data_IF_976005392752
#
_entry.id   IF_976005392752
#
_cell.length_a   1.000
_cell.length_b   1.000
_cell.length_c   1.000
_cell.angle_alpha   90.00
_cell.angle_beta   90.00
_cell.angle_gamma   90.00
#
_symmetry.space_group_name_H-M   'P 1'
#
loop_
_entity.id
_entity.type
_entity.pdbx_description
1 polymer ?
#
# COMPACT_ATOMS: atom_id res chain seq x y z
N UNK A 1 -5.75 -29.43 -15.67
CA UNK A 1 -4.76 -29.92 -14.81
C UNK A 1 -5.09 -30.96 -14.07
N UNK A 2 -3.87 -31.82 -13.74
CA UNK A 2 -4.00 -32.61 -12.64
C UNK A 2 -5.11 -32.71 -12.01
N UNK A 3 -5.91 -33.80 -11.14
CA UNK A 3 -6.90 -34.06 -11.00
C UNK A 3 -6.69 -33.33 -9.49
N UNK A 4 -7.62 -32.99 -8.73
CA UNK A 4 -7.88 -31.99 -7.78
C UNK A 4 -6.64 -30.89 -7.35
N UNK A 5 -6.75 -29.95 -8.76
CA UNK A 5 -5.91 -28.71 -9.16
C UNK A 5 -7.21 -28.11 -9.51
N UNK A 6 -7.50 -26.67 -8.72
CA UNK A 6 -7.90 -26.16 -9.44
C UNK A 6 -7.19 -24.97 -10.17
N UNK A 7 -7.50 -24.91 -11.86
CA UNK A 7 -7.04 -24.74 -12.74
C UNK A 7 -7.54 -23.02 -12.96
N UNK A 8 -8.73 -22.78 -12.18
CA UNK A 8 -9.12 -21.30 -12.07
C UNK A 8 -8.05 -20.44 -11.28
N UNK A 9 -7.90 -21.08 -10.32
CA UNK A 9 -7.50 -20.67 -9.20
C UNK A 9 -6.17 -20.26 -9.26
N UNK A 10 -5.53 -21.05 -9.97
CA UNK A 10 -3.96 -21.42 -10.41
C UNK A 10 -3.79 -20.14 -11.79
N UNK A 11 -4.54 -19.97 -12.44
CA UNK A 11 -4.62 -19.26 -13.26
C UNK A 11 -5.02 -17.44 -12.94
N UNK A 12 -6.15 -17.24 -12.48
CA UNK A 12 -6.23 -15.94 -11.30
C UNK A 12 -4.81 -15.76 -10.74
N UNK A 13 -3.80 -16.28 -10.00
CA UNK A 13 -3.35 -16.55 -9.12
C UNK A 13 -1.72 -15.77 -9.80
N UNK A 14 -1.76 -16.46 -11.25
CA UNK A 14 -0.13 -16.48 -11.77
C UNK A 14 -0.85 -15.06 -12.70
N UNK A 15 -2.28 -14.49 -13.39
CA UNK A 15 -2.22 -13.48 -14.03
C UNK A 15 -2.34 -12.47 -13.21
N UNK A 16 -2.86 -11.68 -11.69
CA UNK A 16 -2.27 -10.99 -10.94
C UNK A 16 -0.71 -11.12 -10.28
N UNK A 17 -0.07 -11.99 -10.73
CA UNK A 17 1.32 -11.67 -9.96
C UNK A 17 2.14 -11.47 -11.49
N UNK A 18 1.81 -11.80 -12.28
CA UNK A 18 2.21 -11.03 -13.73
C UNK A 18 1.87 -9.71 -13.99
N UNK A 19 0.54 -9.26 -13.29
CA UNK A 19 0.58 -7.55 -13.42
C UNK A 19 0.78 -6.89 -12.32
N UNK A 20 1.39 -7.93 -10.94
CA UNK A 20 2.17 -7.18 -9.88
C UNK A 20 3.47 -6.57 -10.41
N UNK A 21 4.31 -7.72 -10.79
CA UNK A 21 5.47 -7.59 -11.45
C UNK A 21 5.85 -6.42 -12.79
N UNK A 22 4.65 -6.80 -13.73
CA UNK A 22 4.78 -5.71 -14.89
C UNK A 22 5.07 -4.16 -13.95
N UNK A 23 4.26 -3.89 -13.31
CA UNK A 23 3.66 -2.71 -13.02
C UNK A 23 4.99 -2.37 -12.39
N UNK A 24 5.77 -3.06 -11.03
CA UNK A 24 6.91 -2.80 -10.69
C UNK A 24 8.36 -3.22 -11.51
N UNK A 25 8.09 -3.91 -12.57
CA UNK A 25 9.19 -3.44 -13.60
C UNK A 25 9.06 -2.97 -14.35
N UNK A 26 8.31 -2.20 -14.72
CA UNK A 26 8.19 -0.36 -15.75
C UNK A 26 9.14 0.26 -15.24
N UNK A 27 9.85 0.48 -16.19
CA UNK A 27 10.64 2.32 -15.28
C UNK A 27 9.92 3.17 -15.17
N UNK A 28 9.50 4.08 -13.96
CA UNK A 28 9.41 5.19 -13.41
C UNK A 28 9.32 6.11 -15.01
N UNK A 29 9.91 6.35 -15.75
CA UNK A 29 9.72 7.29 -16.93
C UNK A 29 8.58 6.63 -17.42
N UNK A 30 8.10 5.28 -17.23
CA UNK A 30 6.98 4.94 -18.34
C UNK A 30 6.22 4.28 -17.63
N UNK A 31 5.81 4.94 -15.82
CA UNK A 31 4.90 4.05 -15.08
C UNK A 31 4.70 5.14 -13.58
N UNK A 32 4.45 6.69 -14.21
CA UNK A 32 3.73 7.39 -13.24
C UNK A 32 2.23 7.13 -12.62
N UNK A 33 2.12 8.78 -12.41
CA UNK A 33 0.77 8.33 -11.50
C UNK A 33 -0.25 7.92 -13.10
N UNK A 34 0.23 8.48 -13.73
CA UNK A 34 -1.18 8.78 -15.20
C UNK A 34 -1.59 7.11 -15.66
N UNK A 35 0.37 6.44 -15.37
CA UNK A 35 0.52 5.30 -15.98
C UNK A 35 -0.47 4.09 -15.24
N UNK A 36 0.16 4.55 -14.05
CA UNK A 36 -0.70 3.75 -12.77
C UNK A 36 -2.17 3.26 -12.87
N UNK A 37 -2.87 5.23 -12.95
CA UNK A 37 -4.32 4.82 -13.34
C UNK A 37 -4.19 4.36 -14.57
N UNK A 38 -3.75 4.11 -16.02
CA UNK A 38 -4.46 3.86 -16.77
C UNK A 38 -4.21 2.20 -16.77
N UNK A 39 -3.57 1.44 -16.03
CA UNK A 39 -3.79 0.09 -15.60
C UNK A 39 -4.86 0.04 -14.95
N UNK A 40 -4.92 0.92 -14.08
CA UNK A 40 -6.52 0.31 -13.08
C UNK A 40 -7.85 0.52 -14.09
N UNK A 41 -7.41 1.39 -14.73
CA UNK A 41 -8.57 1.42 -15.60
C UNK A 41 -8.80 0.39 -16.69
N UNK A 42 -8.02 -0.29 -16.93
CA UNK A 42 -7.48 -1.40 -18.13
C UNK A 42 -8.16 -2.47 -17.24
N UNK A 43 -7.82 -2.65 -16.09
CA UNK A 43 -8.06 -3.77 -14.97
C UNK A 43 -9.52 -3.54 -14.63
N UNK A 44 -10.11 -2.44 -14.82
CA UNK A 44 -11.60 -2.18 -14.64
C UNK A 44 -12.51 -2.67 -15.43
N UNK A 45 -11.94 -1.59 -16.87
CA UNK A 45 -12.50 -2.30 -18.02
C UNK A 45 -12.88 -4.07 -17.99
N UNK A 46 -12.11 -4.57 -17.72
CA UNK A 46 -11.64 -6.18 -18.43
C UNK A 46 -13.00 -6.90 -17.51
N UNK A 47 -13.02 -6.38 -15.53
CA UNK A 47 -14.22 -6.50 -14.97
C UNK A 47 -15.35 -6.30 -14.63
N UNK A 48 -15.30 -5.13 -15.41
CA UNK A 48 -16.54 -4.54 -15.32
C UNK A 48 -16.59 -3.72 -13.94
N UNK A 49 -15.54 -3.09 -12.89
CA UNK A 49 -15.37 -2.51 -12.20
C UNK A 49 -15.52 -1.19 -12.44
N UNK A 50 -16.09 0.17 -11.95
CA UNK A 50 -15.94 1.43 -11.46
C UNK A 50 -14.94 2.01 -11.42
N UNK A 51 -14.03 2.96 -12.06
CA UNK A 51 -13.08 3.88 -11.78
C UNK A 51 -13.29 5.47 -11.22
N UNK A 52 -12.94 6.24 -10.54
CA UNK A 52 -13.35 7.48 -10.63
C UNK A 52 -11.91 7.97 -9.90
N UNK A 53 -11.61 9.17 -10.10
CA UNK A 53 -9.89 9.44 -10.25
C UNK A 53 -10.10 10.81 -9.52
N UNK A 54 -9.42 11.35 -8.39
CA UNK A 54 -9.25 13.03 -8.34
C UNK A 54 -7.71 13.41 -8.46
N UNK A 55 -7.34 14.46 -9.77
CA UNK A 55 -6.12 14.76 -10.40
C UNK A 55 -5.90 15.66 -9.80
N UNK A 56 -4.48 16.06 -9.49
CA UNK A 56 -3.58 17.38 -9.54
C UNK A 56 -4.23 17.92 -7.99
N UNK A 57 -4.46 19.75 -8.41
CA UNK A 57 -5.13 20.26 -7.52
C UNK A 57 -6.77 20.09 -7.09
N UNK A 58 -7.33 19.12 -7.65
CA UNK A 58 -8.75 18.76 -6.87
C UNK A 58 -8.65 17.84 -6.16
N UNK A 59 -7.46 17.62 -5.75
CA UNK A 59 -7.23 16.81 -4.27
C UNK A 59 -7.32 17.52 -3.11
N UNK A 60 -7.00 18.82 -3.37
CA UNK A 60 -7.21 19.87 -2.51
C UNK A 60 -8.90 20.16 -2.05
N UNK A 61 -9.63 20.71 -2.84
CA UNK A 61 -10.82 20.81 -3.37
C UNK A 61 -11.71 19.57 -2.39
N UNK A 62 -11.28 18.12 -2.87
CA UNK A 62 -11.78 16.85 -2.51
C UNK A 62 -11.10 16.34 -1.11
N UNK A 63 -10.24 17.28 -0.56
CA UNK A 63 -9.74 16.96 0.60
C UNK A 63 -8.83 15.93 0.94
N UNK A 64 -7.89 15.87 0.26
CA UNK A 64 -6.56 14.84 0.31
C UNK A 64 -5.64 15.91 0.30
N UNK A 65 -4.95 16.81 1.50
CA UNK A 65 -3.98 17.48 0.86
C UNK A 65 -2.45 17.08 1.49
N UNK A 66 -1.91 15.82 2.08
CA UNK A 66 -0.75 14.79 1.99
C UNK A 66 -0.65 14.43 0.60
N UNK A 67 -1.91 13.75 -0.08
CA UNK A 67 -1.62 12.86 -1.39
C UNK A 67 -1.02 14.40 -2.16
N UNK A 68 -1.27 15.60 -2.39
CA UNK A 68 -1.10 16.41 -2.91
C UNK A 68 -0.02 17.63 -2.23
N UNK A 69 0.63 17.43 -1.46
CA UNK A 69 1.79 18.14 -0.63
C UNK A 69 2.97 16.82 -1.25
N UNK A 70 2.88 15.80 -1.26
CA UNK A 70 3.77 14.63 -1.30
C UNK A 70 4.03 15.30 -3.03
N UNK A 71 2.92 15.30 -4.12
CA UNK A 71 3.11 14.68 -5.42
C UNK A 71 3.40 15.88 -6.26
N UNK A 72 2.96 16.88 -5.47
CA UNK A 72 3.10 18.80 -6.03
C UNK A 72 4.22 18.90 -6.61
N UNK A 73 5.94 18.61 -6.38
CA UNK A 73 6.78 18.98 -6.82
C UNK A 73 6.99 18.08 -8.01
N UNK A 74 6.59 17.40 -8.49
CA UNK A 74 6.93 16.14 -9.71
C UNK A 74 5.80 17.14 -10.80
N UNK A 75 6.55 17.27 -12.20
CA UNK A 75 5.53 17.89 -13.38
C UNK A 75 4.40 16.81 -13.49
N UNK A 76 4.23 15.35 -12.73
CA UNK A 76 3.44 14.50 -13.50
C UNK A 76 2.47 14.40 -12.66
N UNK A 77 0.80 15.34 -12.27
CA UNK A 77 0.08 15.13 -11.34
C UNK A 77 -0.30 14.15 -10.37
N UNK A 78 -0.44 14.64 -9.30
CA UNK A 78 -0.84 13.44 -8.31
C UNK A 78 -2.17 13.10 -8.07
N UNK A 79 -2.31 12.01 -8.06
CA UNK A 79 -4.00 11.73 -7.91
C UNK A 79 -4.57 10.48 -7.03
N UNK A 80 -5.74 10.22 -6.39
CA UNK A 80 -6.19 9.39 -6.01
C UNK A 80 -6.97 8.83 -6.98
N UNK A 81 -6.88 7.34 -7.04
CA UNK A 81 -7.60 6.70 -7.73
C UNK A 81 -8.23 5.56 -6.92
N UNK A 82 -9.46 5.77 -7.15
CA UNK A 82 -10.50 4.77 -6.36
C UNK A 82 -11.24 4.13 -7.18
N UNK A 83 -11.11 2.30 -7.10
CA UNK A 83 -11.27 1.40 -8.17
C UNK A 83 -12.94 0.37 -7.35
N UNK A 84 -13.99 0.60 -7.63
CA UNK A 84 -14.90 -0.80 -7.32
C UNK A 84 -15.48 -1.92 -7.91
N UNK A 85 -15.82 -2.38 -7.46
CA UNK A 85 -16.33 -3.81 -7.84
C UNK A 85 -17.82 -4.62 -7.16
N UNK A 86 -18.51 -5.56 -7.28
CA UNK A 86 -19.34 -6.44 -6.89
C UNK A 86 -20.37 -5.27 -6.04
N UNK A 87 -21.69 -5.98 -5.83
CA UNK A 87 -22.57 -5.13 -5.47
C UNK A 87 -23.19 -5.90 -4.06
N UNK A 88 -22.91 -7.07 -3.46
CA UNK A 88 -23.23 -8.11 -2.30
C UNK A 88 -22.21 -8.73 -1.68
N UNK A 89 -22.37 -8.94 -0.44
CA UNK A 89 -21.55 -9.40 0.43
C UNK A 89 -20.55 -8.05 1.45
N UNK A 90 -19.63 -9.18 2.32
CA UNK A 90 -19.00 -8.41 2.98
C UNK A 90 -17.77 -7.06 2.69
N UNK A 91 -17.55 -5.98 3.06
CA UNK A 91 -16.95 -4.82 2.34
C UNK A 91 -15.39 -5.09 2.57
N UNK A 92 -14.32 -5.27 1.50
CA UNK A 92 -12.96 -5.24 1.19
C UNK A 92 -12.56 -3.72 1.21
N UNK A 93 -11.96 -2.75 1.81
CA UNK A 93 -10.77 -1.93 1.10
C UNK A 93 -9.45 -2.41 1.08
N UNK A 94 -9.07 -2.32 -0.17
CA UNK A 94 -7.44 -2.41 -0.23
C UNK A 94 -6.84 -1.15 -0.60
N UNK A 95 -5.65 -0.99 0.13
CA UNK A 95 -5.29 0.38 0.19
C UNK A 95 -3.98 0.10 -0.43
N UNK A 96 -3.21 0.73 -1.78
CA UNK A 96 -1.79 0.27 -1.98
C UNK A 96 -0.98 2.22 -2.20
N UNK A 97 0.03 1.75 -1.73
CA UNK A 97 0.85 2.92 -1.79
C UNK A 97 1.61 3.25 -3.22
N UNK A 98 1.08 4.17 -3.75
CA UNK A 98 0.96 4.44 -5.22
C UNK A 98 2.61 5.24 -5.55
N UNK A 99 3.76 5.25 -4.67
CA UNK A 99 5.05 6.17 -5.02
C UNK A 99 5.51 6.09 -6.50
N UNK A 100 5.46 6.21 -7.31
CA UNK A 100 5.69 5.88 -8.76
C UNK A 100 7.36 6.10 -8.72
N UNK A 101 7.90 6.90 -8.17
CA UNK A 101 9.45 6.78 -8.02
C UNK A 101 9.26 7.96 -6.97
N UNK A 102 10.70 7.71 -5.78
CA UNK A 102 10.89 8.44 -4.65
C UNK A 102 12.56 8.72 -4.53
N UNK A 103 12.39 9.84 -4.69
CA UNK A 103 13.48 10.82 -4.45
C UNK A 103 14.17 10.83 -3.24
N UNK A 104 13.42 10.30 -2.15
CA UNK A 104 12.97 11.01 -0.96
C UNK A 104 12.69 12.39 -0.49
N UNK A 105 12.17 13.07 -1.58
CA UNK A 105 12.35 14.73 -1.53
C UNK A 105 13.11 15.97 -1.13
N UNK A 106 13.12 16.57 -0.07
CA UNK A 106 14.51 17.30 0.02
C UNK A 106 15.37 16.72 1.10
N UNK A 107 14.92 15.77 1.58
CA UNK A 107 15.58 14.91 2.55
C UNK A 107 16.16 13.72 1.09
N UNK A 108 17.15 13.89 0.29
CA UNK A 108 17.47 13.33 -0.86
C UNK A 108 17.74 11.84 -0.53
N UNK A 109 17.67 10.86 -1.16
CA UNK A 109 18.42 9.37 -0.83
C UNK A 109 19.66 9.30 -1.38
N UNK A 110 20.62 9.01 -1.00
CA UNK A 110 21.67 8.39 -1.72
C UNK A 110 21.33 7.73 -2.92
N UNK A 111 22.54 7.93 -4.35
CA UNK A 111 22.14 7.16 -5.15
C UNK A 111 21.76 5.38 -5.15
N UNK A 112 22.56 5.24 -4.17
CA UNK A 112 22.84 3.32 -3.97
C UNK A 112 21.27 3.09 -3.49
N UNK A 113 20.42 3.92 -2.77
CA UNK A 113 19.40 3.66 -2.12
C UNK A 113 17.90 4.23 -3.04
N UNK A 114 18.05 5.22 -4.06
CA UNK A 114 17.38 5.61 -5.07
C UNK A 114 17.42 4.62 -6.30
N UNK A 115 18.48 3.81 -6.51
CA UNK A 115 18.31 2.83 -7.48
C UNK A 115 17.33 2.34 -8.03
N UNK A 116 16.87 1.67 -6.99
CA UNK A 116 15.38 0.16 -6.74
C UNK A 116 13.97 1.24 -6.82
N UNK A 117 13.76 2.91 -6.25
CA UNK A 117 12.77 3.35 -6.38
C UNK A 117 12.00 3.77 -7.34
N UNK A 118 11.97 2.82 -8.34
CA UNK A 118 10.96 2.82 -9.76
C UNK A 118 9.85 1.22 -8.29
N UNK A 119 10.35 0.92 -7.48
CA UNK A 119 9.21 -0.09 -6.86
C UNK A 119 8.43 0.51 -5.62
N UNK A 120 8.76 1.22 -5.84
CA UNK A 120 8.09 2.30 -4.29
C UNK A 120 6.57 2.20 -4.79
N UNK A 121 5.98 2.21 -5.62
CA UNK A 121 4.64 1.98 -5.67
C UNK A 121 3.92 0.20 -5.85
N UNK A 122 4.99 -0.24 -5.64
CA UNK A 122 4.60 -1.80 -4.92
C UNK A 122 3.80 -2.03 -4.31
N UNK A 123 3.09 -1.21 -3.24
CA UNK A 123 1.75 -1.35 -2.75
C UNK A 123 0.66 -1.40 -3.44
N UNK A 124 0.85 -0.67 -4.49
CA UNK A 124 -0.27 -0.52 -5.67
C UNK A 124 -0.24 -1.64 -6.33
N UNK A 125 1.08 -2.00 -7.12
CA UNK A 125 0.50 -2.59 -7.95
C UNK A 125 0.20 -4.42 -7.63
N UNK A 126 0.65 -4.76 -6.00
CA UNK A 126 0.12 -5.36 -5.10
C UNK A 126 -1.10 -5.94 -4.86
N UNK A 127 -1.82 -4.49 -4.01
CA UNK A 127 -3.52 -4.77 -4.33
C UNK A 127 -4.09 -4.87 -5.73
N UNK A 128 -3.51 -3.91 -6.91
CA UNK A 128 -4.31 -4.32 -8.45
C UNK A 128 -3.89 -5.77 -8.63
N UNK A 129 -3.04 -6.61 -7.93
CA UNK A 129 -3.02 -7.60 -8.99
C UNK A 129 -3.86 -8.51 -7.39
N UNK A 130 -3.89 -8.28 -6.74
CA UNK A 130 -4.91 -9.30 -5.66
C UNK A 130 -6.13 -8.91 -6.11
N UNK A 131 -6.81 -7.39 -6.45
CA UNK A 131 -8.12 -7.11 -6.77
C UNK A 131 -8.65 -8.07 -8.01
N UNK A 132 -7.41 -8.27 -9.10
CA UNK A 132 -7.55 -8.93 -9.94
C UNK A 132 -8.22 -10.07 -9.88
N UNK A 133 -7.29 -11.17 -8.82
CA UNK A 133 -7.64 -12.53 -8.35
C UNK A 133 -8.75 -12.06 -7.81
N UNK A 134 -9.26 -11.65 -7.30
CA UNK A 134 -10.94 -11.33 -6.68
C UNK A 134 -11.51 -11.45 -7.65
N UNK A 135 -11.54 -10.78 -8.59
CA UNK A 135 -12.40 -10.14 -9.61
C UNK A 135 -12.90 -11.57 -9.94
N UNK A 136 -11.51 -12.17 -10.94
CA UNK A 136 -11.45 -13.18 -11.82
C UNK A 136 -12.11 -14.44 -10.69
N UNK A 137 -11.69 -14.87 -9.30
CA UNK A 137 -12.14 -15.89 -9.01
C UNK A 137 -13.72 -15.43 -8.40
N UNK A 138 -14.13 -14.27 -8.85
CA UNK A 138 -15.87 -13.74 -8.54
C UNK A 138 -16.38 -14.02 -6.91
N UNK A 139 -14.90 -13.79 -6.06
CA UNK A 139 -15.33 -13.59 -4.51
C UNK A 139 -16.40 -12.89 -4.00
N UNK A 140 -17.58 -13.29 -3.52
CA UNK A 140 -18.71 -12.83 -2.65
C UNK A 140 -18.84 -11.55 -2.21
N UNK A 141 -18.14 -10.71 -2.52
CA UNK A 141 -18.22 -9.34 -1.76
C UNK A 141 -17.69 -8.03 -2.27
N UNK A 142 -17.89 -6.90 -2.01
CA UNK A 142 -17.57 -5.65 -2.32
C UNK A 142 -16.51 -5.21 -2.28
N UNK A 143 -15.97 -5.23 -3.31
CA UNK A 143 -14.51 -4.56 -3.24
C UNK A 143 -14.14 -3.19 -3.57
N UNK A 144 -13.49 -2.45 -2.86
CA UNK A 144 -13.05 -1.07 -3.29
C UNK A 144 -11.16 -1.27 -3.13
N UNK A 145 -10.69 -0.16 -4.07
CA UNK A 145 -9.31 -0.20 -4.15
C UNK A 145 -8.96 1.33 -4.19
N UNK A 146 -8.01 1.71 -3.27
CA UNK A 146 -7.24 3.31 -3.36
C UNK A 146 -6.04 3.34 -3.37
N UNK A 147 -5.81 4.39 -4.45
CA UNK A 147 -4.15 3.85 -4.67
C UNK A 147 -3.96 5.42 -4.58
N UNK A 148 -3.15 6.32 -3.70
CA UNK A 148 -2.46 7.45 -3.62
C UNK A 148 -1.63 7.23 -4.94
N UNK A 149 -1.73 7.93 -6.05
CA UNK A 149 -0.51 7.97 -6.85
C UNK A 149 0.03 9.26 -7.38
N UNK A 150 1.37 9.25 -6.93
CA UNK A 150 2.30 10.40 -6.57
C UNK A 150 3.71 10.21 -7.33
N UNK A 151 4.83 11.12 -7.33
CA UNK A 151 6.30 11.36 -7.16
C UNK A 151 6.50 12.24 -6.03
N UNK A 152 7.32 11.26 -5.46
CA UNK A 152 8.07 12.55 -4.46
C UNK A 152 9.37 12.88 -5.15
N UNK A 153 9.30 14.26 -5.45
CA UNK A 153 10.17 14.67 -6.32
C UNK A 153 11.28 15.84 -5.60
N UNK A 154 11.93 16.53 -5.99
CA UNK A 154 12.78 17.13 -5.78
C UNK A 154 12.59 18.79 -6.64
N UNK A 155 11.85 19.55 -6.09
CA UNK A 155 11.96 21.04 -7.27
C UNK A 155 11.27 22.07 -5.97
N UNK A 156 11.35 23.16 -6.27
CA UNK A 156 10.57 24.85 -5.75
C UNK A 156 9.69 24.07 -4.57
N UNK A 157 8.76 23.82 -5.27
CA UNK A 157 7.23 23.46 -4.69
C UNK A 157 7.18 22.29 -3.65
N UNK A 158 8.46 21.24 -3.82
CA UNK A 158 8.33 20.52 -2.75
C UNK A 158 8.14 20.60 -1.27
N UNK A 159 7.54 19.75 -0.60
CA UNK A 159 7.20 19.95 1.27
C UNK A 159 8.65 20.06 1.65
N UNK A 160 8.60 20.64 2.60
CA UNK A 160 10.34 20.53 3.55
C UNK A 160 9.84 20.38 4.89
N UNK A 161 11.11 19.55 5.48
CA UNK A 161 11.13 19.53 6.30
C UNK A 161 11.09 20.49 7.71
N UNK A 162 10.21 20.33 8.87
CA UNK A 162 9.40 21.27 9.79
C UNK A 162 7.98 22.10 9.30
N UNK A 163 7.63 21.33 7.88
CA UNK A 163 5.93 21.53 7.46
C UNK A 163 4.94 20.66 8.19
N UNK A 164 4.07 21.54 8.35
CA UNK A 164 2.47 20.59 9.04
C UNK A 164 1.46 20.61 8.66
N UNK A 165 1.58 19.45 7.67
CA UNK A 165 0.49 18.87 6.86
C UNK A 165 -0.86 18.94 7.84
N UNK A 166 -1.84 19.41 7.47
CA UNK A 166 -3.49 18.62 7.83
C UNK A 166 -3.79 17.83 6.95
N UNK A 167 -4.15 16.65 7.37
CA UNK A 167 -5.22 15.25 6.84
C UNK A 167 -6.19 15.58 6.28
N UNK A 168 -6.71 14.64 5.71
CA UNK A 168 -8.10 14.41 5.43
C UNK A 168 -9.09 14.08 7.02
N UNK A 169 -8.21 13.27 7.69
CA UNK A 169 -9.22 12.72 8.96
C UNK A 169 -9.15 14.22 10.10
N UNK A 170 -8.72 15.45 9.34
CA UNK A 170 -8.31 16.50 10.64
C UNK A 170 -7.21 16.50 11.47
N UNK A 171 -6.37 15.53 11.64
CA UNK A 171 -5.24 15.52 11.91
C UNK A 171 -3.65 15.93 11.33
N UNK A 172 -3.55 17.44 12.12
CA UNK A 172 -1.74 17.63 11.94
C UNK A 172 -0.63 16.51 11.93
N UNK A 173 0.22 16.64 10.69
CA UNK A 173 1.04 15.99 10.95
C UNK A 173 2.43 16.80 10.50
N UNK A 174 3.75 16.74 11.55
CA UNK A 174 4.93 17.51 11.80
C UNK A 174 5.54 16.55 10.39
N UNK A 175 6.19 16.95 9.43
CA UNK A 175 7.33 16.57 8.63
C UNK A 175 8.53 16.60 8.37
N UNK A 176 8.99 16.02 9.35
CA UNK A 176 10.77 15.62 10.46
C UNK A 176 11.46 15.37 8.99
N UNK A 177 11.01 13.99 7.87
CA UNK A 177 11.39 14.01 7.13
C UNK A 177 10.60 13.37 5.72
N UNK A 178 11.26 13.63 4.53
CA UNK A 178 10.25 14.09 3.22
C UNK A 178 10.57 12.62 2.63
N UNK A 179 11.42 12.18 3.07
CA UNK A 179 11.92 10.55 2.77
C UNK A 179 10.54 9.40 3.70
N UNK A 180 9.59 10.24 4.34
CA UNK A 180 8.73 8.83 4.67
C UNK A 180 7.34 9.49 4.19
N UNK A 181 7.35 9.81 3.31
CA UNK A 181 6.47 9.95 2.13
C UNK A 181 5.23 9.12 2.27
N UNK A 182 5.20 8.14 2.24
CA UNK A 182 4.64 6.64 2.08
C UNK A 182 3.28 6.86 2.59
N UNK A 183 3.66 7.06 4.09
CA UNK A 183 2.96 7.03 5.22
C UNK A 183 1.69 8.34 5.37
N UNK A 184 2.31 9.59 4.92
CA UNK A 184 1.60 10.70 4.31
C UNK A 184 0.16 10.36 3.40
N UNK A 185 0.83 9.87 2.22
CA UNK A 185 -0.20 9.59 1.11
C UNK A 185 -1.43 8.48 1.64
N UNK A 186 -1.07 7.08 2.40
CA UNK A 186 -1.42 6.47 2.89
C UNK A 186 -2.74 6.66 3.60
N UNK A 187 -2.60 8.14 4.57
CA UNK A 187 -2.98 8.43 5.90
C UNK A 187 -4.61 8.85 5.57
N UNK A 188 -4.49 9.93 4.29
CA UNK A 188 -5.38 10.58 3.46
C UNK A 188 -6.20 9.48 2.68
N UNK A 189 -5.68 8.43 1.89
CA UNK A 189 -6.55 6.84 1.45
C UNK A 189 -7.00 6.45 2.80
N UNK A 190 -6.64 5.92 3.32
CA UNK A 190 -7.07 5.27 4.89
C UNK A 190 -8.29 5.80 5.69
N UNK A 191 -8.06 7.08 5.83
CA UNK A 191 -8.68 8.36 6.37
C UNK A 191 -10.22 7.77 5.34
N UNK A 192 -10.50 7.73 4.19
CA UNK A 192 -11.53 7.85 2.87
C UNK A 192 -11.78 6.51 3.25
N UNK A 193 -11.09 5.39 3.10
CA UNK A 193 -11.41 3.84 3.66
C UNK A 193 -12.04 3.86 4.93
N UNK A 194 -11.56 4.86 5.55
CA UNK A 194 -12.56 4.25 7.26
C UNK A 194 -13.48 5.33 7.40
N UNK A 195 -14.14 6.57 6.28
CA UNK A 195 -15.57 6.55 6.09
C UNK A 195 -16.21 6.10 5.83
N UNK A 196 -16.27 5.18 5.15
CA UNK A 196 -17.24 4.06 4.86
C UNK A 196 -17.48 3.10 5.23
N UNK A 197 -17.00 2.67 6.51
CA UNK A 197 -16.42 1.94 7.72
C UNK A 197 -16.59 0.80 6.76
N UNK A 198 -15.92 0.01 5.79
CA UNK A 198 -15.82 -1.65 5.60
C UNK A 198 -15.92 -2.52 6.52
N UNK A 199 -16.08 -3.83 6.56
CA UNK A 199 -16.09 -5.09 7.17
C UNK A 199 -14.50 -5.27 7.56
N UNK A 200 -13.48 -4.60 6.68
CA UNK A 200 -12.19 -5.21 6.53
C UNK A 200 -11.23 -4.14 5.85
N UNK A 201 -10.08 -3.35 6.30
CA UNK A 201 -9.18 -2.62 5.58
C UNK A 201 -7.69 -3.42 5.36
N UNK A 202 -7.24 -3.93 4.40
CA UNK A 202 -6.14 -4.34 4.17
C UNK A 202 -5.14 -2.86 3.70
N UNK A 203 -3.86 -2.55 4.09
CA UNK A 203 -3.14 -1.68 3.07
C UNK A 203 -1.62 -2.09 3.11
N UNK A 204 -0.86 -1.96 1.84
CA UNK A 204 -0.01 -3.06 0.94
C UNK A 204 0.67 -1.46 0.81
N UNK A 205 2.54 -1.84 1.25
CA UNK A 205 2.92 -0.05 1.14
C UNK A 205 4.68 -0.89 1.18
N UNK A 206 5.88 -0.24 0.24
CA UNK A 206 7.32 -0.78 0.53
C UNK A 206 7.44 0.22 1.22
N UNK A 207 7.14 0.62 2.26
CA UNK A 207 6.67 1.46 3.84
C UNK A 207 8.24 1.65 4.32
N UNK A 208 9.01 0.96 4.73
CA UNK A 208 10.26 1.14 5.56
C UNK A 208 11.54 0.30 4.90
N UNK A 209 12.75 1.21 5.00
CA UNK A 209 13.94 0.33 5.37
C UNK A 209 13.85 -0.74 6.21
N UNK A 210 13.47 -0.27 7.80
CA UNK A 210 13.64 -0.86 8.78
C UNK A 210 12.84 -2.47 9.21
N UNK A 211 12.22 -2.29 8.23
CA UNK A 211 11.20 -3.40 7.58
C UNK A 211 11.99 -4.45 7.16
N UNK A 212 12.69 -4.48 5.86
CA UNK A 212 13.40 -5.07 5.30
C UNK A 212 14.98 -5.67 6.70
N UNK A 213 15.68 -4.75 7.08
CA UNK A 213 16.37 -4.73 8.14
C UNK A 213 15.91 -5.95 8.97
N UNK A 214 14.56 -5.77 9.56
CA UNK A 214 14.13 -6.50 10.58
C UNK A 214 13.75 -8.37 9.93
N UNK A 215 13.40 -8.44 8.72
CA UNK A 215 13.00 -9.55 8.07
C UNK A 215 13.36 -10.04 6.99
N UNK A 216 14.36 -9.08 6.21
CA UNK A 216 14.84 -9.57 5.21
C UNK A 216 14.41 -9.10 4.18
N UNK A 217 14.30 -9.78 2.34
CA UNK A 217 13.69 -9.53 1.40
C UNK A 217 12.33 -10.28 0.79
N UNK A 218 12.41 -11.70 1.61
CA UNK A 218 11.79 -12.39 1.42
C UNK A 218 10.40 -12.72 2.07
N UNK A 219 10.06 -12.27 3.56
CA UNK A 219 9.26 -12.30 3.97
C UNK A 219 8.28 -11.24 4.20
N UNK A 220 7.08 -11.21 4.10
CA UNK A 220 5.96 -10.06 4.72
C UNK A 220 5.77 -9.56 5.37
N UNK A 221 6.60 -8.68 6.52
CA UNK A 221 5.99 -8.53 7.76
C UNK A 221 4.44 -7.27 7.54
N UNK A 222 3.43 -8.03 8.22
CA UNK A 222 2.19 -7.69 8.24
C UNK A 222 1.67 -7.50 10.43
N UNK A 223 0.58 -6.24 10.24
CA UNK A 223 0.27 -5.95 11.54
C UNK A 223 -1.24 -5.89 11.15
N UNK A 224 -1.83 -6.77 12.27
CA UNK A 224 -3.71 -6.99 12.26
C UNK A 224 -4.05 -5.74 13.51
N UNK A 225 -4.92 -5.34 13.61
CA UNK A 225 -5.50 -5.23 15.03
C UNK A 225 -6.38 -6.25 15.25
N UNK A 226 -7.22 -7.05 14.54
CA UNK A 226 -8.00 -8.28 15.25
C UNK A 226 -6.80 -9.56 15.60
N UNK A 227 -6.41 -10.25 16.43
CA UNK A 227 -5.60 -11.77 16.58
C UNK A 227 -6.40 -12.52 15.81
N UNK A 228 -7.39 -12.89 15.54
CA UNK A 228 -8.03 -13.54 14.48
C UNK A 228 -7.72 -13.95 13.22
N UNK A 229 -7.71 -12.36 12.60
CA UNK A 229 -7.24 -11.98 11.56
C UNK A 229 -5.60 -12.36 11.50
N UNK A 230 -5.12 -12.07 12.35
CA UNK A 230 -3.19 -12.56 12.59
C UNK A 230 -2.98 -13.95 12.32
N UNK A 231 -3.98 -14.97 12.89
CA UNK A 231 -3.96 -16.33 13.22
C UNK A 231 -4.40 -16.76 11.26
N UNK A 232 -5.08 -16.38 11.18
CA UNK A 232 -5.84 -16.63 9.66
C UNK A 232 -4.92 -16.68 8.81
N UNK A 233 -3.78 -15.21 8.56
CA UNK A 233 -2.78 -15.15 7.41
C UNK A 233 -2.20 -16.31 8.19
N UNK A 234 -1.12 -16.32 8.76
CA UNK A 234 -0.24 -17.07 9.30
C UNK A 234 -0.38 -18.63 9.03
N UNK A 235 -1.65 -18.90 9.46
CA UNK A 235 -2.00 -20.15 8.98
C UNK A 235 -2.21 -20.97 7.23
N UNK A 236 -2.40 -20.06 6.38
CA UNK A 236 -2.65 -20.14 5.35
C UNK A 236 -1.28 -19.83 4.20
N UNK A 237 -0.39 -18.95 4.97
CA UNK A 237 0.55 -18.27 4.00
C UNK A 237 1.72 -19.46 3.79
N UNK A 238 1.85 -20.46 4.54
CA UNK A 238 2.90 -21.80 4.27
C UNK A 238 2.62 -22.35 3.53
N UNK A 239 1.27 -22.86 3.17
CA UNK A 239 0.63 -23.64 2.43
C UNK A 239 0.21 -22.90 0.83
N UNK A 240 0.00 -21.87 0.90
CA UNK A 240 0.52 -21.08 -0.40
C UNK A 240 1.97 -20.56 -1.12
N UNK A 241 2.48 -21.09 0.26
CA UNK A 241 4.16 -20.41 -0.26
C UNK A 241 4.06 -18.86 -0.48
N UNK A 242 3.50 -18.06 0.41
CA UNK A 242 3.50 -16.79 0.47
C UNK A 242 4.04 -16.10 1.72
N UNK A 243 5.36 -16.44 2.54
CA UNK A 243 5.30 -16.42 3.84
C UNK A 243 4.99 -15.19 4.51
N UNK A 244 4.60 -14.78 5.49
CA UNK A 244 4.09 -13.64 6.16
C UNK A 244 4.81 -13.53 7.58
N UNK A 245 4.88 -12.38 8.02
CA UNK A 245 5.35 -12.82 9.79
C UNK A 245 4.97 -11.14 10.34
N UNK A 246 3.86 -11.89 11.63
CA UNK A 246 3.46 -10.53 12.46
C UNK A 246 4.19 -10.06 13.03
N UNK A 247 3.74 -8.78 12.85
CA UNK A 247 4.75 -7.75 13.81
C UNK A 247 3.52 -7.15 14.86
N UNK A 248 4.12 -6.74 15.43
CA UNK A 248 2.91 -6.16 16.69
C UNK A 248 3.01 -4.43 16.43
N UNK A 249 1.39 -4.20 16.84
CA UNK A 249 1.20 -2.62 16.92
C UNK A 249 1.53 -2.21 18.60
N UNK A 250 3.05 -2.39 19.12
CA UNK A 250 3.21 -2.11 20.48
C UNK A 250 2.81 -0.81 20.85
N UNK A 251 1.30 -0.42 21.38
CA UNK A 251 1.18 0.72 22.12
C UNK A 251 2.27 1.56 22.85
N UNK A 252 3.09 0.70 23.81
CA UNK A 252 4.07 2.01 24.65
C UNK A 252 5.47 2.58 23.58
N UNK A 253 5.24 2.91 21.83
CA UNK A 253 5.64 3.35 20.92
C UNK A 253 4.69 4.34 20.41
N UNK A 254 3.46 4.61 20.40
CA UNK A 254 2.56 5.55 20.42
C UNK A 254 3.18 6.98 20.88
N UNK A 255 3.56 7.16 22.08
CA UNK A 255 4.65 8.43 22.47
C UNK A 255 5.43 8.95 21.35
N UNK A 256 6.28 7.85 20.38
CA UNK A 256 7.25 7.78 19.82
C UNK A 256 6.94 9.04 18.49
N UNK A 257 5.92 8.39 18.22
CA UNK A 257 5.01 9.36 16.79
C UNK A 257 3.73 10.73 17.42
N UNK A 258 4.21 11.11 18.88
CA UNK A 258 3.39 12.43 18.76
C UNK A 258 4.20 13.46 19.05
N UNK A 259 4.46 14.38 18.24
CA UNK A 259 5.63 15.80 18.62
C UNK A 259 4.75 16.25 19.40
N UNK A 260 5.85 17.15 19.85
CA UNK A 260 4.85 18.49 20.71
C UNK A 260 3.97 19.73 19.90
N UNK A 261 4.61 20.06 18.25
CA UNK A 261 4.32 20.92 17.42
C UNK A 261 2.83 20.41 16.32
N UNK A 262 2.82 19.10 16.30
CA UNK A 262 1.76 18.44 16.02
C UNK A 262 0.87 17.05 16.15
N UNK A 263 -0.34 17.03 16.01
CA UNK A 263 -0.84 15.85 16.49
C UNK A 263 0.23 14.33 16.35
N UNK A 264 0.74 14.23 15.23
CA UNK A 264 1.52 13.23 14.82
C UNK A 264 2.86 13.34 14.01
N UNK A 265 4.00 13.10 14.42
CA UNK A 265 5.63 13.29 13.46
C UNK A 265 5.23 11.53 12.26
N UNK A 266 5.97 12.37 11.28
CA UNK A 266 6.15 11.38 10.23
C UNK A 266 7.05 10.35 10.21
N UNK A 267 8.05 10.74 11.07
CA UNK A 267 9.44 10.05 10.85
C UNK A 267 10.24 10.85 12.65
N UNK A 268 9.34 9.91 13.09
CA UNK A 268 10.15 9.92 14.80
C UNK A 268 11.92 9.57 14.63
N UNK A 269 12.63 10.46 15.98
CA UNK A 269 13.60 10.39 15.84
C UNK A 269 14.07 8.83 16.91
N UNK A 270 15.56 8.69 16.67
CA UNK A 270 16.02 7.44 17.40
C UNK A 270 16.46 5.97 16.34
N UNK A 271 15.92 6.07 15.44
CA UNK A 271 16.54 5.19 14.38
C UNK A 271 16.29 3.53 14.82
N UNK A 272 15.42 3.42 15.72
CA UNK A 272 14.56 1.95 15.83
C UNK A 272 13.16 1.86 16.01
N UNK A 273 12.72 0.22 15.92
CA UNK A 273 11.38 0.24 15.77
C UNK A 273 10.45 0.95 14.45
N UNK A 274 11.62 1.49 13.45
CA UNK A 274 11.13 2.16 12.67
C UNK A 274 9.96 1.42 11.81
N UNK A 275 9.62 0.34 11.17
CA UNK A 275 8.21 -0.70 11.02
C UNK A 275 7.18 -0.35 11.72
N UNK A 276 7.24 -0.41 13.00
CA UNK A 276 6.54 -0.20 14.35
C UNK A 276 5.86 0.93 14.04
N UNK A 277 6.37 1.83 14.45
CA UNK A 277 6.22 3.20 14.32
C UNK A 277 5.27 3.74 13.57
N UNK A 278 5.79 3.12 11.79
CA UNK A 278 5.24 3.54 10.43
C UNK A 278 4.10 3.19 10.75
N UNK A 279 3.73 1.77 11.27
CA UNK A 279 2.14 0.85 11.04
C UNK A 279 1.35 1.53 11.91
N UNK A 280 2.31 2.27 13.55
CA UNK A 280 1.56 2.64 14.31
C UNK A 280 1.09 4.50 13.76
N UNK A 281 1.42 5.06 13.40
CA UNK A 281 0.95 6.01 12.43
C UNK A 281 0.02 6.12 11.08
N UNK A 282 -0.31 4.95 10.61
CA UNK A 282 -1.20 4.37 9.86
C UNK A 282 -2.02 3.84 10.23
N UNK A 283 -2.18 3.19 11.49
CA UNK A 283 -3.28 2.88 12.47
C UNK A 283 -4.11 4.34 13.42
N UNK A 284 -3.57 5.44 13.34
CA UNK A 284 -4.27 6.62 13.43
C UNK A 284 -5.43 7.33 12.61
N UNK A 285 -5.11 6.91 11.34
CA UNK A 285 -6.28 7.24 10.23
C UNK A 285 -7.37 6.07 9.90
N UNK A 286 -7.53 4.90 10.70
CA UNK A 286 -8.58 3.80 10.73
C UNK A 286 -8.97 3.72 12.07
N UNK A 287 -9.85 4.41 11.92
CA UNK A 287 -10.65 4.63 13.64
C UNK A 287 -11.95 3.94 13.66
N UNK A 288 -12.85 3.80 12.53
CA UNK A 288 -14.36 3.75 12.50
C UNK A 288 -14.38 2.43 12.44
N UNK A 289 -13.62 1.69 10.92
CA UNK A 289 -13.48 0.66 10.65
C UNK A 289 -12.80 -0.23 11.84
N UNK A 290 -13.80 -1.58 12.18
CA UNK A 290 -13.00 -2.38 13.01
C UNK A 290 -11.92 -3.60 13.11
N UNK A 291 -11.68 -3.82 11.93
CA UNK A 291 -10.45 -4.61 11.58
C UNK A 291 -9.70 -3.85 10.25
N UNK A 292 -8.31 -3.84 10.70
CA UNK A 292 -7.17 -3.32 9.59
C UNK A 292 -5.88 -4.19 9.82
N UNK A 293 -5.64 -4.77 8.53
CA UNK A 293 -4.44 -5.17 8.45
C UNK A 293 -3.31 -3.89 7.35
N UNK A 294 -2.04 -4.49 7.97
CA UNK A 294 -1.42 -3.32 7.34
C UNK A 294 -0.04 -4.14 6.81
N UNK A 295 0.18 -4.24 5.44
CA UNK A 295 1.87 -5.04 5.16
C UNK A 295 2.81 -3.88 5.04
N UNK A 296 4.21 -4.54 5.55
CA UNK A 296 5.42 -3.45 5.05
C UNK A 296 6.22 -4.26 4.22
N UNK A 297 5.61 -4.37 2.56
CA UNK A 297 6.35 -5.12 1.80
C UNK A 297 7.60 -4.65 0.89
N UNK A 298 8.40 -5.44 0.63
CA UNK A 298 9.61 -4.70 -0.01
C UNK A 298 9.45 -4.50 -1.45
N UNK A 299 8.18 -6.02 -2.04
CA UNK A 299 7.86 -5.90 -3.35
C UNK A 299 9.38 -6.17 -4.60
N UNK A 300 9.83 -7.05 -4.05
CA UNK A 300 11.72 -6.94 -4.85
C UNK A 300 12.31 -8.41 -4.53
N UNK A 301 12.40 -8.82 -5.75
CA UNK A 301 13.32 -10.07 -5.54
C UNK A 301 14.63 -9.55 -6.07
N UNK A 302 15.76 -9.43 -5.04
CA UNK A 302 17.01 -9.29 -5.20
C UNK A 302 18.05 -9.75 -6.49
N UNK A 303 17.86 -11.15 -6.57
CA UNK A 303 18.56 -12.00 -7.00
C UNK A 303 17.49 -13.18 -7.84
N UNK A 304 17.91 -14.01 -9.05
CA UNK A 304 17.20 -14.78 -10.01
C UNK A 304 16.89 -16.15 -8.79
N UNK A 305 15.87 -16.57 -8.58
CA UNK A 305 15.84 -18.08 -8.07
C UNK A 305 14.34 -18.91 -8.61
N UNK A 306 14.25 -19.94 -8.80
CA UNK A 306 13.41 -20.59 -9.31
C UNK A 306 12.01 -20.40 -9.44
N UNK A 307 11.51 -19.73 -10.34
CA UNK A 307 9.97 -19.12 -10.98
C UNK A 307 10.03 -17.99 -10.10
N UNK A 308 11.23 -17.16 -9.68
CA UNK A 308 11.39 -15.72 -9.02
C UNK A 308 12.51 -15.25 -9.72
N UNK A 309 12.24 -14.42 -11.15
CA UNK A 309 13.02 -13.38 -11.56
C UNK A 309 13.43 -12.37 -10.80
N UNK A 310 14.88 -12.06 -10.67
CA UNK A 310 14.73 -10.55 -10.19
C UNK A 310 14.16 -9.51 -11.10
N UNK A 311 13.52 -8.62 -9.93
CA UNK A 311 12.49 -7.82 -10.16
C UNK A 311 11.42 -7.22 -8.98
N UNK A 312 10.03 -7.20 -9.57
CA UNK A 312 9.24 -7.01 -8.66
C UNK A 312 8.67 -8.62 -8.83
N UNK A 313 8.36 -8.35 -7.31
CA UNK A 313 7.33 -9.35 -6.90
C UNK A 313 6.08 -9.08 -5.98
N UNK A 314 5.15 -10.14 -6.13
CA UNK A 314 4.07 -9.86 -5.23
C UNK A 314 4.69 -10.44 -3.61
N UNK A 315 4.15 -9.77 -3.03
CA UNK A 315 4.39 -10.65 -1.30
C UNK A 315 3.38 -10.21 -0.50
N UNK A 316 2.55 -11.31 -0.01
CA UNK A 316 0.98 -11.15 0.85
C UNK A 316 0.16 -11.28 0.30
N UNK A 317 -0.55 -11.26 -0.81
CA UNK A 317 -1.20 -10.93 -1.97
C UNK A 317 -1.82 -12.29 -2.07
N UNK A 318 -0.73 -13.67 -2.57
CA UNK A 318 -1.64 -14.50 -2.26
C UNK A 318 -2.32 -15.45 -1.00
N UNK A 319 -1.30 -15.20 0.51
CA UNK A 319 -1.41 -15.48 1.41
C UNK A 319 -2.96 -14.54 2.07
N UNK A 320 -2.98 -13.53 1.34
CA UNK A 320 -4.28 -12.78 1.62
C UNK A 320 -5.44 -13.07 1.16
N UNK A 321 -5.26 -14.29 -0.05
CA UNK A 321 -6.52 -14.17 -0.96
C UNK A 321 -7.02 -15.60 -0.67
N UNK A 322 -5.86 -16.70 0.22
CA UNK A 322 -6.01 -18.01 0.68
C UNK A 322 -7.13 -17.80 2.00
N UNK A 323 -6.63 -16.46 2.80
CA UNK A 323 -7.45 -16.12 4.32
C UNK A 323 -8.56 -15.46 3.77
N UNK A 324 -9.04 -14.54 2.83
CA UNK A 324 -10.40 -13.78 2.74
C UNK A 324 -11.65 -14.74 2.77
N UNK A 325 -11.65 -16.24 2.74
CA UNK A 325 -12.55 -17.33 3.20
C UNK A 325 -13.00 -17.14 4.58
N UNK A 326 -11.89 -16.90 5.48
CA UNK A 326 -11.86 -16.63 6.95
C UNK A 326 -12.08 -15.24 7.75
N UNK A 327 -11.12 -14.76 6.63
CA UNK A 327 -11.45 -13.11 6.82
C UNK A 327 -12.77 -12.34 7.11
N UNK A 328 -13.12 -13.00 5.71
CA UNK A 328 -15.03 -11.90 5.48
C UNK A 328 -16.09 -13.36 5.68
N UNK A 329 -16.04 -14.45 6.07
CA UNK A 329 -17.01 -15.52 6.38
C UNK A 329 -17.64 -15.58 4.62
N UNK A 330 -16.42 -15.87 4.09
CA UNK A 330 -17.58 -15.90 2.49
C UNK A 330 -17.99 -17.55 1.74
#
# INVERSE_FOLDING_TARGET
APDGIDARRLEAIAAGEALTRDLINTPASDMGPHELEDAAQALAGTFGARVSVTTGDALLTDNFPMIHAVGRASPRAPRLIDMSWGTAGPRLTLVGKGVCFDTGGLNLKPGASMGLMKKDMGGAATVLGLAQMIMALELPLRLRVLIPAVENSVSGEAMRPSDVLTSRKGLTVEVNNTDAEGRLVLADALALADEDTPDLVVSMATLTGAARVAVGPDLAPFYATDPGDAAALRDVAAEVADPVWEMPFWAPYEAKIEPQIADLDNAPGGGMAGSITAALFLKRFVTATPRYIHFDIYGWQPEAAPARPKGGVGQGARALLAALPTLLDL
#
